data_IF_940904200746
#
_entry.id   IF_940904200746
#
_cell.length_a   1.000
_cell.length_b   1.000
_cell.length_c   1.000
_cell.angle_alpha   90.00
_cell.angle_beta   90.00
_cell.angle_gamma   90.00
#
_symmetry.space_group_name_H-M   'P 1'
#
loop_
_entity.id
_entity.type
_entity.pdbx_description
1 polymer ?
#
# COMPACT_ATOMS: atom_id res chain seq x y z
N UNK A 1 -12.04 0.12 35.43
CA UNK A 1 -11.93 1.07 35.12
C UNK A 1 -10.70 1.28 34.46
N UNK A 2 -10.32 1.39 34.95
CA UNK A 2 -9.47 2.14 34.53
C UNK A 2 -8.52 1.45 33.48
N UNK A 3 -8.80 0.14 33.91
CA UNK A 3 -7.61 -0.76 33.27
C UNK A 3 -8.18 -0.79 31.70
N UNK A 4 -9.58 -0.71 31.36
CA UNK A 4 -9.80 -0.60 30.21
C UNK A 4 -9.61 0.70 29.34
N UNK A 5 -9.14 1.51 30.13
CA UNK A 5 -8.74 2.42 29.49
C UNK A 5 -6.80 2.18 28.93
N UNK A 6 -6.16 1.78 30.06
CA UNK A 6 -4.91 1.37 29.20
C UNK A 6 -5.22 0.09 28.79
N UNK A 7 -5.84 -0.71 28.33
CA UNK A 7 -6.13 -1.35 27.35
C UNK A 7 -6.06 -0.84 26.31
N UNK A 8 -7.01 -0.03 25.87
CA UNK A 8 -7.61 0.98 24.82
C UNK A 8 -5.79 1.71 24.07
N UNK A 9 -5.54 2.26 25.22
CA UNK A 9 -4.29 3.11 25.00
C UNK A 9 -3.12 2.12 23.93
N UNK A 10 -3.18 0.78 24.54
CA UNK A 10 -2.03 -0.50 23.66
C UNK A 10 -2.90 -0.65 22.86
N UNK A 11 -3.83 -0.41 22.34
CA UNK A 11 -3.95 -0.91 21.17
C UNK A 11 -3.70 0.05 20.34
N UNK A 12 -3.90 1.23 20.84
CA UNK A 12 -4.05 2.16 19.99
C UNK A 12 -2.66 2.78 20.00
N UNK A 13 -1.77 2.45 20.57
CA UNK A 13 -0.82 3.28 20.72
C UNK A 13 0.30 2.82 19.25
N UNK A 14 0.85 3.44 19.03
CA UNK A 14 1.82 3.39 17.51
C UNK A 14 1.75 2.47 16.91
N UNK A 15 0.68 2.08 16.56
CA UNK A 15 0.81 1.37 15.44
C UNK A 15 1.85 1.52 13.96
N UNK A 16 2.70 1.01 13.30
CA UNK A 16 3.12 1.54 12.28
C UNK A 16 1.93 1.16 11.11
N UNK A 17 1.77 1.93 9.95
CA UNK A 17 0.89 1.76 8.94
C UNK A 17 1.14 1.02 8.46
N UNK A 18 0.03 -0.11 8.43
CA UNK A 18 0.04 -1.33 8.07
C UNK A 18 0.38 -0.71 6.50
N UNK A 19 1.27 -1.67 5.53
CA UNK A 19 2.21 -1.58 4.47
C UNK A 19 1.68 -2.37 3.70
N UNK A 20 1.02 -1.72 2.18
CA UNK A 20 0.54 -2.75 1.24
C UNK A 20 1.97 -2.71 -0.05
N UNK A 21 2.46 -3.51 -0.48
CA UNK A 21 3.41 -3.60 -1.66
C UNK A 21 2.80 -3.77 -2.81
N UNK A 22 1.92 -3.35 -4.05
CA UNK A 22 1.88 -3.35 -5.17
C UNK A 22 3.14 -3.61 -6.15
N UNK A 23 3.01 -4.91 -6.70
CA UNK A 23 3.77 -5.83 -7.93
C UNK A 23 2.78 -5.73 -8.81
N UNK A 24 3.71 -4.46 -9.80
CA UNK A 24 3.17 -3.91 -11.46
C UNK A 24 4.00 -4.63 -11.67
N UNK A 25 2.92 -5.70 -12.59
CA UNK A 25 3.27 -6.78 -14.16
C UNK A 25 3.51 -5.49 -15.31
N UNK A 26 4.51 -5.57 -16.30
CA UNK A 26 3.72 -4.43 -17.77
C UNK A 26 2.75 -4.51 -18.07
N UNK A 27 2.26 -3.81 -18.09
CA UNK A 27 0.68 -3.64 -18.76
C UNK A 27 -0.46 -4.27 -17.59
N UNK A 28 -0.27 -3.93 -16.47
CA UNK A 28 -1.44 -4.28 -15.48
C UNK A 28 -2.54 -3.55 -15.40
N UNK A 29 -3.71 -3.51 -15.44
CA UNK A 29 -4.80 -3.29 -15.45
C UNK A 29 -4.91 -2.15 -14.67
N UNK A 30 -5.26 -0.94 -15.33
CA UNK A 30 -4.94 0.41 -14.53
C UNK A 30 -6.39 0.63 -13.62
N UNK A 31 -7.24 0.53 -14.06
CA UNK A 31 -8.73 0.10 -13.08
C UNK A 31 -8.52 -0.52 -11.66
N UNK A 32 -8.09 -1.89 -12.05
CA UNK A 32 -8.08 -2.37 -10.55
C UNK A 32 -6.68 -2.00 -10.05
N UNK A 33 -5.52 -1.80 -10.27
CA UNK A 33 -4.65 -1.09 -9.34
C UNK A 33 -4.99 0.45 -8.92
N UNK A 34 -5.59 0.95 -9.57
CA UNK A 34 -6.25 2.63 -9.23
C UNK A 34 -7.25 2.45 -7.76
N UNK A 35 -8.35 1.36 -8.04
CA UNK A 35 -9.18 1.23 -6.94
C UNK A 35 -9.13 0.72 -5.66
N UNK A 36 -7.82 0.01 -5.87
CA UNK A 36 -7.13 -1.12 -4.67
C UNK A 36 -6.38 0.48 -3.99
N UNK A 37 -5.40 1.57 -4.95
CA UNK A 37 -4.76 2.43 -4.38
C UNK A 37 -5.85 3.53 -3.31
N UNK A 38 -6.85 3.91 -4.14
CA UNK A 38 -7.46 5.03 -3.93
C UNK A 38 -8.03 4.56 -2.62
N UNK A 39 -8.73 3.39 -2.61
CA UNK A 39 -9.48 3.01 -1.63
C UNK A 39 -8.71 3.11 -0.19
N UNK A 40 -7.20 2.77 -0.12
CA UNK A 40 -6.03 2.97 0.60
C UNK A 40 -6.22 4.49 0.98
N UNK A 41 -5.87 5.40 0.18
CA UNK A 41 -5.96 6.72 0.25
C UNK A 41 -7.19 7.23 0.90
N UNK A 42 -8.51 6.96 0.63
CA UNK A 42 -9.25 7.36 1.21
C UNK A 42 -9.83 7.29 2.66
N UNK A 43 -9.23 6.03 2.83
CA UNK A 43 -9.39 5.63 3.94
C UNK A 43 -8.35 6.48 4.96
N UNK A 44 -7.24 6.84 4.52
CA UNK A 44 -6.35 7.51 5.62
C UNK A 44 -7.31 8.93 5.34
N UNK A 45 -7.46 9.45 4.30
CA UNK A 45 -8.10 10.65 4.58
C UNK A 45 -9.31 10.75 5.88
N UNK A 46 -10.08 9.89 5.15
CA UNK A 46 -11.83 9.99 6.12
C UNK A 46 -11.28 9.64 8.10
N UNK A 47 -9.99 9.24 7.93
CA UNK A 47 -9.74 8.85 9.61
C UNK A 47 -8.83 9.76 9.91
N UNK A 48 -8.42 10.67 9.01
CA UNK A 48 -7.36 11.56 9.60
C UNK A 48 -6.08 11.21 9.65
N UNK A 49 -5.66 10.07 9.79
CA UNK A 49 -4.38 9.17 10.03
C UNK A 49 -3.86 8.29 9.29
N UNK A 50 -2.76 7.96 9.02
CA UNK A 50 -1.81 7.08 8.06
C UNK A 50 -2.17 5.66 8.57
N UNK A 51 -2.88 5.15 8.24
CA UNK A 51 -3.54 4.37 8.77
C UNK A 51 -2.45 3.05 7.84
N UNK A 52 -2.87 3.56 6.57
CA UNK A 52 -1.95 2.88 5.47
C UNK A 52 -1.14 3.20 4.49
N UNK A 53 -0.07 2.51 4.24
CA UNK A 53 1.38 3.17 3.27
C UNK A 53 1.22 2.33 2.48
N UNK A 54 2.03 2.61 1.44
CA UNK A 54 2.37 1.38 -0.23
C UNK A 54 3.41 1.86 -0.38
N UNK A 55 4.05 0.39 -1.21
CA UNK A 55 4.87 1.03 -1.97
C UNK A 55 4.76 0.36 -3.64
N UNK A 56 5.47 0.66 -4.46
CA UNK A 56 5.42 0.05 -6.06
C UNK A 56 6.47 -0.25 -6.43
N UNK A 57 6.48 -2.08 -6.59
CA UNK A 57 7.71 -2.23 -7.24
C UNK A 57 7.28 -3.15 -8.76
N UNK A 58 8.41 -3.70 -8.99
CA UNK A 58 7.94 -4.64 -10.48
C UNK A 58 9.27 -4.89 -10.76
N UNK A 59 9.25 -5.33 -12.23
CA UNK A 59 10.10 -6.28 -12.61
C UNK A 59 11.52 -5.00 -13.39
N UNK A 60 11.13 -4.62 -13.68
CA UNK A 60 12.03 -3.08 -14.21
C UNK A 60 12.38 -2.03 -13.02
N UNK A 61 13.53 -1.45 -12.86
CA UNK A 61 13.99 -0.42 -11.68
C UNK A 61 13.14 0.78 -11.66
N UNK A 62 12.88 1.09 -12.94
CA UNK A 62 12.21 2.77 -13.16
C UNK A 62 10.57 2.97 -12.98
N UNK A 63 9.99 2.26 -14.21
CA UNK A 63 9.04 2.47 -14.11
C UNK A 63 8.53 1.23 -14.92
N UNK A 64 6.88 1.13 -15.34
CA UNK A 64 5.86 0.50 -15.42
C UNK A 64 5.40 1.00 -16.25
N UNK A 65 4.19 0.04 -17.21
CA UNK A 65 3.45 0.91 -17.23
C UNK A 65 2.03 0.19 -17.38
N UNK A 66 1.14 0.82 -17.50
CA UNK A 66 -0.34 0.21 -17.25
C UNK A 66 -0.96 -0.23 -18.84
N UNK A 67 -2.16 -0.35 -18.74
CA UNK A 67 -2.91 -0.98 -19.35
C UNK A 67 -3.26 0.37 -20.49
N UNK A 68 -3.18 1.38 -20.12
CA UNK A 68 -3.35 2.85 -20.82
C UNK A 68 -2.27 2.87 -21.14
N UNK A 69 -0.99 2.72 -20.87
CA UNK A 69 -0.15 3.06 -21.96
C UNK A 69 0.68 4.24 -20.90
N UNK A 70 0.21 4.47 -20.04
CA UNK A 70 1.07 5.46 -18.69
C UNK A 70 1.91 4.49 -18.12
N UNK A 71 2.89 5.38 -17.82
CA UNK A 71 3.96 5.22 -16.84
C UNK A 71 4.29 5.48 -15.75
N UNK A 72 4.22 4.59 -14.75
CA UNK A 72 4.39 4.67 -13.39
C UNK A 72 5.63 4.31 -12.57
N UNK A 73 6.22 5.56 -12.16
CA UNK A 73 7.69 5.09 -11.21
C UNK A 73 7.44 4.36 -10.39
N UNK A 74 8.40 3.66 -10.46
CA UNK A 74 8.51 2.17 -9.16
C UNK A 74 9.19 3.29 -8.01
N UNK A 75 9.00 2.21 -6.80
CA UNK A 75 9.97 2.23 -5.77
C UNK A 75 11.11 1.52 -5.65
N UNK A 76 11.90 1.84 -4.93
CA UNK A 76 12.97 1.17 -4.85
C UNK A 76 12.92 -0.29 -5.01
N UNK A 77 13.13 -1.14 -6.15
CA UNK A 77 13.27 -2.36 -6.52
C UNK A 77 13.68 -3.48 -5.37
N UNK A 78 14.68 -2.55 -4.15
CA UNK A 78 15.16 -3.40 -3.10
C UNK A 78 14.17 -3.10 -1.87
N UNK A 79 13.25 -3.83 -1.65
CA UNK A 79 12.79 -3.24 -0.67
C UNK A 79 12.96 -4.47 0.65
N UNK A 80 12.92 -4.71 1.51
CA UNK A 80 12.61 -5.78 2.35
C UNK A 80 11.06 -6.08 2.94
N UNK A 81 10.91 -6.76 3.09
CA UNK A 81 9.46 -7.10 2.74
C UNK A 81 9.23 -7.63 4.50
N UNK A 82 8.47 -7.33 5.19
CA UNK A 82 7.85 -7.63 6.33
C UNK A 82 6.58 -8.81 6.35
N UNK A 83 6.66 -9.21 8.11
CA UNK A 83 5.19 -10.20 8.00
C UNK A 83 4.52 -9.94 8.06
N UNK A 84 3.75 -8.00 8.47
CA UNK A 84 3.14 -8.11 8.20
C UNK A 84 2.30 -6.75 6.70
N UNK A 85 3.38 -7.26 5.80
CA UNK A 85 3.30 -6.38 4.70
C UNK A 85 1.68 -7.12 3.83
N UNK A 86 1.28 -6.31 2.91
CA UNK A 86 0.24 -7.12 2.37
C UNK A 86 0.70 -7.21 0.78
N UNK A 87 0.68 -7.81 0.11
CA UNK A 87 1.48 -8.22 -1.44
C UNK A 87 -0.02 -8.00 -2.34
N UNK A 88 -0.01 -7.12 -3.28
CA UNK A 88 -0.83 -7.38 -4.20
C UNK A 88 -0.40 -7.04 -5.46
N UNK A 89 -0.47 -7.99 -6.17
CA UNK A 89 -0.38 -8.56 -8.02
C UNK A 89 -0.90 -7.82 -8.36
N UNK A 90 -0.79 -7.34 -9.27
CA UNK A 90 -1.31 -6.50 -10.02
C UNK A 90 -1.26 -6.82 -11.58
N UNK A 91 -1.79 -7.75 -12.50
CA UNK A 91 -1.26 -8.02 -13.73
C UNK A 91 -2.78 -7.32 -14.87
N UNK A 92 -2.19 -8.01 -15.75
CA UNK A 92 -3.10 -7.22 -17.15
C UNK A 92 -4.24 -8.51 -17.44
#
# INVERSE_FOLDING_TARGET
>A
MLNENSIIKLNTEVKSPRRFVFVLIENFTLLSFSSALDALRIANRMSGKKLYDWTFIGENEEFVSCSAGTQFKLDNSLIELHRDDTIILCGG
#
